data_IF_561416698394
#
_entry.id   IF_561416698394
#
_cell.length_a   1.000
_cell.length_b   1.000
_cell.length_c   1.000
_cell.angle_alpha   90.00
_cell.angle_beta   90.00
_cell.angle_gamma   90.00
#
_symmetry.space_group_name_H-M   'P 1'
#
loop_
_entity.id
_entity.type
_entity.pdbx_description
1 polymer ?
#
# COMPACT_ATOMS: atom_id res chain seq x y z
N UNK A 1 -0.91 25.67 -12.01
CA UNK A 1 -0.15 25.42 -12.11
C UNK A 1 -0.37 24.55 -13.20
N UNK A 2 -0.55 25.12 -14.51
CA UNK A 2 -0.56 23.93 -15.64
C UNK A 2 1.07 23.20 -15.76
N UNK A 3 1.17 21.72 -16.01
CA UNK A 3 2.55 21.33 -15.80
C UNK A 3 3.49 22.14 -17.14
N UNK A 4 4.02 22.19 -16.79
CA UNK A 4 4.96 22.74 -18.09
C UNK A 4 5.63 21.93 -19.20
N UNK A 5 5.61 21.75 -20.21
CA UNK A 5 5.62 20.85 -21.39
C UNK A 5 6.93 20.32 -21.31
N UNK A 6 7.87 20.55 -20.35
CA UNK A 6 9.06 19.91 -20.53
C UNK A 6 9.11 18.54 -19.55
N UNK A 7 8.05 18.94 -18.20
CA UNK A 7 7.22 17.98 -17.27
C UNK A 7 6.76 16.68 -18.08
N UNK A 8 5.80 16.89 -18.93
CA UNK A 8 5.13 16.34 -19.98
C UNK A 8 6.32 15.24 -20.84
N UNK A 9 7.20 15.92 -21.72
CA UNK A 9 7.58 15.40 -22.25
C UNK A 9 8.69 14.23 -21.60
N UNK A 10 9.18 14.82 -19.96
CA UNK A 10 9.78 13.47 -19.04
C UNK A 10 9.23 12.75 -18.69
N UNK A 11 7.90 13.52 -18.41
CA UNK A 11 6.70 11.70 -18.17
C UNK A 11 6.64 10.57 -19.25
N UNK A 12 6.06 11.72 -20.46
CA UNK A 12 6.24 10.56 -21.69
C UNK A 12 7.47 9.81 -22.00
N UNK A 13 8.25 10.21 -22.28
CA UNK A 13 9.60 9.66 -22.28
C UNK A 13 9.85 8.20 -21.42
N UNK A 14 9.16 8.81 -20.25
CA UNK A 14 9.45 7.33 -19.27
C UNK A 14 8.55 6.41 -19.03
N UNK A 15 7.11 6.91 -19.66
CA UNK A 15 6.12 6.01 -19.25
C UNK A 15 6.61 5.17 -21.06
N UNK A 16 7.17 5.80 -22.22
CA UNK A 16 7.25 4.77 -22.99
C UNK A 16 8.58 3.81 -23.15
N UNK A 17 9.36 3.84 -21.80
CA UNK A 17 10.23 3.41 -21.73
C UNK A 17 9.77 2.17 -20.45
N UNK A 18 8.08 2.51 -20.10
CA UNK A 18 7.99 1.09 -19.45
C UNK A 18 8.48 1.88 -17.48
N UNK A 19 9.35 2.35 -17.30
CA UNK A 19 9.70 2.80 -16.00
C UNK A 19 8.20 3.48 -15.43
N UNK A 20 8.18 2.69 -14.08
CA UNK A 20 7.29 3.71 -12.56
C UNK A 20 7.68 4.86 -12.45
N UNK A 21 6.53 5.64 -12.28
CA UNK A 21 6.65 6.91 -12.36
C UNK A 21 5.87 7.01 -11.09
N UNK A 22 6.06 7.98 -10.41
CA UNK A 22 5.12 9.12 -9.50
C UNK A 22 5.04 10.16 -9.63
N UNK A 23 3.43 10.44 -9.96
CA UNK A 23 2.80 11.97 -10.44
C UNK A 23 2.56 12.86 -9.02
N UNK A 24 3.23 13.85 -8.43
CA UNK A 24 2.54 14.43 -7.45
C UNK A 24 1.42 15.53 -7.54
N UNK A 25 0.89 15.99 -7.00
CA UNK A 25 0.20 17.70 -6.70
C UNK A 25 -0.05 18.18 -5.44
N UNK A 26 0.25 19.03 -4.99
CA UNK A 26 0.20 19.30 -3.88
C UNK A 26 -1.39 20.47 -3.84
N UNK A 27 -2.16 19.91 -2.58
CA UNK A 27 -3.50 20.64 -2.44
C UNK A 27 -3.53 21.35 -1.50
N UNK A 28 -3.86 22.91 -1.63
CA UNK A 28 -4.41 23.63 -0.21
C UNK A 28 -5.83 22.76 0.22
N UNK A 29 -5.20 22.49 1.33
CA UNK A 29 -6.73 22.03 2.21
C UNK A 29 -7.05 22.27 3.31
N UNK A 30 -7.09 23.44 3.78
CA UNK A 30 -6.98 23.70 5.33
C UNK A 30 -8.04 23.80 6.58
N UNK A 31 -9.22 23.37 5.11
CA UNK A 31 -10.67 23.02 6.08
C UNK A 31 -11.26 21.61 6.00
N UNK A 32 -10.20 20.70 5.42
CA UNK A 32 -10.27 19.38 5.35
C UNK A 32 -9.35 18.99 7.09
N UNK A 33 -10.27 17.81 7.53
CA UNK A 33 -9.37 16.94 8.38
C UNK A 33 -9.38 15.35 7.58
N UNK A 34 -7.91 14.87 7.85
CA UNK A 34 -7.89 13.52 7.60
C UNK A 34 -9.17 12.58 7.23
N UNK A 35 -9.97 12.19 7.97
CA UNK A 35 -11.03 11.81 8.43
C UNK A 35 -12.03 12.53 7.19
N UNK A 36 -12.14 13.46 7.34
CA UNK A 36 -13.13 14.30 6.05
C UNK A 36 -12.94 14.58 4.66
N UNK A 37 -11.60 14.16 4.68
CA UNK A 37 -10.84 14.00 3.27
C UNK A 37 -10.64 12.60 3.09
N UNK A 38 -11.03 11.31 3.82
CA UNK A 38 -10.77 10.07 3.51
C UNK A 38 -12.27 9.75 3.13
N UNK A 39 -13.06 10.64 3.97
CA UNK A 39 -14.69 10.16 3.61
C UNK A 39 -15.17 10.45 1.91
N UNK A 40 -14.33 11.72 1.82
CA UNK A 40 -14.65 12.27 0.63
C UNK A 40 -13.69 11.28 -0.86
N UNK A 41 -12.67 10.85 -0.35
CA UNK A 41 -12.30 10.37 -1.40
C UNK A 41 -12.21 8.71 -1.72
N UNK A 42 -12.24 8.32 -0.51
CA UNK A 42 -12.90 6.80 0.05
C UNK A 42 -14.39 6.59 -0.57
N UNK A 43 -15.18 7.14 0.10
CA UNK A 43 -16.70 6.69 0.34
C UNK A 43 -16.83 5.33 0.30
N UNK A 44 -18.00 4.61 -0.38
CA UNK A 44 -18.01 3.13 -0.11
C UNK A 44 -17.09 2.40 -0.41
N UNK A 45 -15.70 2.87 -1.26
CA UNK A 45 -14.74 2.01 -2.16
C UNK A 45 -13.93 1.21 -1.15
N UNK A 46 -14.24 -0.39 -1.50
CA UNK A 46 -13.43 -0.91 -1.10
C UNK A 46 -12.07 -1.38 -0.72
N UNK A 47 -11.15 -1.69 -0.35
CA UNK A 47 -9.86 -1.76 -0.10
C UNK A 47 -8.89 -0.34 -0.30
N UNK A 48 -9.84 0.61 0.79
CA UNK A 48 -9.21 1.79 0.90
C UNK A 48 -9.04 2.20 2.46
N UNK A 49 -7.69 2.72 2.74
CA UNK A 49 -7.34 2.90 4.27
C UNK A 49 -7.16 4.37 4.64
N UNK A 50 -7.06 4.63 6.00
CA UNK A 50 -6.77 5.91 6.30
C UNK A 50 -5.58 5.21 7.23
N UNK A 51 -4.15 5.93 7.75
CA UNK A 51 -3.33 5.76 8.93
C UNK A 51 -3.23 7.04 9.28
N UNK A 52 -3.24 7.61 11.06
CA UNK A 52 -3.37 8.34 11.06
C UNK A 52 -1.82 7.87 12.44
N UNK A 53 -0.86 9.13 12.30
CA UNK A 53 -0.65 9.14 13.61
C UNK A 53 -0.59 9.55 14.90
N UNK A 54 -0.86 9.47 15.99
CA UNK A 54 -1.75 9.93 17.13
C UNK A 54 -0.81 10.68 17.90
N UNK A 55 0.43 9.80 17.91
CA UNK A 55 1.10 9.95 19.16
C UNK A 55 2.53 10.03 18.65
N UNK A 56 3.61 11.44 19.22
CA UNK A 56 5.28 11.68 18.63
C UNK A 56 5.00 12.86 18.35
N UNK A 57 4.35 13.91 18.60
CA UNK A 57 4.35 15.25 18.35
C UNK A 57 5.40 15.32 17.12
N UNK A 58 5.87 16.47 16.53
CA UNK A 58 6.22 17.16 15.37
C UNK A 58 7.05 16.45 14.54
N UNK A 59 7.48 15.06 15.33
CA UNK A 59 8.75 14.45 14.75
C UNK A 59 7.82 13.67 14.02
N UNK A 60 7.19 12.50 14.68
CA UNK A 60 6.55 11.18 14.38
C UNK A 60 5.16 11.16 14.05
N UNK A 61 4.35 12.02 14.42
CA UNK A 61 2.77 12.69 14.28
C UNK A 61 2.31 13.43 12.99
N UNK A 62 4.03 13.57 12.04
CA UNK A 62 3.55 14.93 11.21
C UNK A 62 2.73 14.43 9.71
N UNK A 63 1.94 13.08 9.65
CA UNK A 63 1.49 12.65 8.52
C UNK A 63 0.39 11.89 8.50
N UNK A 64 -0.67 12.19 7.97
CA UNK A 64 -1.97 11.37 7.37
C UNK A 64 -1.66 10.78 6.40
N UNK A 65 -1.99 9.21 6.25
CA UNK A 65 -2.13 9.11 4.67
C UNK A 65 -3.12 8.14 4.87
N UNK A 66 -3.34 8.67 3.23
CA UNK A 66 -4.97 7.67 2.87
C UNK A 66 -4.54 6.98 1.73
N UNK A 67 -4.62 5.47 1.34
CA UNK A 67 -4.17 4.78 0.38
C UNK A 67 -5.79 4.77 -0.70
N UNK A 68 -5.50 4.44 -1.70
CA UNK A 68 -7.27 4.57 -2.61
C UNK A 68 -6.74 3.81 -3.27
N UNK A 69 -7.95 2.83 -4.14
CA UNK A 69 -7.40 2.12 -5.86
C UNK A 69 -5.74 1.56 -5.87
N UNK A 70 -5.72 0.31 -4.75
CA UNK A 70 -5.22 -0.56 -4.94
C UNK A 70 -4.94 -1.32 -6.10
N UNK A 71 -3.55 -1.14 -7.34
CA UNK A 71 -3.40 -2.23 -7.99
C UNK A 71 -3.22 -3.80 -7.94
N UNK A 72 -2.79 -3.64 -6.59
CA UNK A 72 -2.53 -5.14 -5.93
C UNK A 72 -2.74 -5.26 -5.05
N UNK A 73 -3.28 -6.28 -4.40
CA UNK A 73 -3.22 -6.83 -2.84
C UNK A 73 -2.50 -7.81 -3.20
N UNK A 74 -1.44 -8.09 -1.81
CA UNK A 74 -0.68 -9.39 -1.23
C UNK A 74 -1.63 -9.88 -0.15
N UNK A 75 -1.68 -11.02 -0.08
CA UNK A 75 -1.65 -11.48 1.57
C UNK A 75 -1.31 -12.90 1.94
N UNK A 76 -1.30 -13.34 3.23
CA UNK A 76 -0.73 -14.49 3.80
C UNK A 76 -1.99 -15.18 4.64
N UNK A 77 -2.52 -16.40 3.92
CA UNK A 77 -3.29 -17.06 4.46
C UNK A 77 -2.98 -18.49 4.70
N UNK A 78 -2.93 -18.94 6.30
CA UNK A 78 -3.05 -20.46 6.07
C UNK A 78 -1.30 -20.97 5.93
N UNK A 79 -0.27 -20.14 5.58
CA UNK A 79 1.05 -19.84 5.73
C UNK A 79 1.40 -19.98 3.78
N UNK A 80 0.29 -20.09 3.26
CA UNK A 80 -0.11 -19.57 1.59
C UNK A 80 0.12 -18.27 1.48
N UNK A 81 0.64 -17.29 0.57
CA UNK A 81 0.92 -16.18 0.03
C UNK A 81 -0.17 -16.50 -1.01
N UNK A 82 -0.69 -15.09 -1.01
CA UNK A 82 -2.03 -15.55 -2.64
C UNK A 82 -1.65 -13.87 -2.99
N UNK A 83 -1.95 -13.30 -3.81
CA UNK A 83 -1.84 -12.45 -4.96
C UNK A 83 -2.97 -12.19 -5.74
N UNK A 84 -3.71 -10.49 -5.86
CA UNK A 84 -4.71 -10.35 -6.65
C UNK A 84 -4.36 -8.57 -7.04
N UNK A 85 -4.30 -8.89 -8.49
CA UNK A 85 -3.61 -7.58 -9.41
C UNK A 85 -5.10 -7.13 -10.07
N UNK A 86 -6.58 -7.75 -9.52
CA UNK A 86 -7.52 -6.64 -10.15
C UNK A 86 -8.40 -6.69 -8.82
N UNK A 87 -7.91 -5.91 -7.67
CA UNK A 87 -8.94 -5.76 -6.10
C UNK A 87 -9.73 -4.87 -6.46
N UNK A 88 -10.81 -4.86 -7.23
CA UNK A 88 -12.22 -5.00 -7.43
C UNK A 88 -12.75 -6.15 -7.34
N UNK A 89 -12.32 -6.84 -7.62
CA UNK A 89 -12.89 -8.97 -7.37
C UNK A 89 -12.08 -9.76 -6.24
N UNK A 90 -12.88 -9.89 -5.82
CA UNK A 90 -12.20 -10.77 -4.35
C UNK A 90 -12.13 -11.73 -4.47
N UNK A 91 -12.87 -12.62 -5.65
CA UNK A 91 -12.07 -13.96 -6.21
C UNK A 91 -10.74 -14.26 -7.31
N UNK A 92 -10.59 -12.92 -6.94
CA UNK A 92 -8.92 -12.49 -8.22
C UNK A 92 -7.75 -12.92 -7.50
N UNK A 93 -8.07 -13.44 -6.08
CA UNK A 93 -6.75 -14.01 -5.40
C UNK A 93 -6.15 -15.29 -6.33
N UNK A 94 -4.82 -15.04 -6.40
CA UNK A 94 -3.92 -16.17 -7.50
C UNK A 94 -3.30 -16.89 -6.09
N UNK A 95 -2.96 -18.24 -6.14
CA UNK A 95 -1.80 -18.83 -5.06
C UNK A 95 -0.48 -18.58 -5.79
N UNK A 96 0.42 -17.98 -4.90
CA UNK A 96 2.01 -17.60 -4.99
C UNK A 96 2.95 -19.34 -5.28
N UNK A 97 4.01 -19.56 -6.53
CA UNK A 97 5.07 -20.32 -6.00
C UNK A 97 5.99 -20.11 -5.05
N UNK A 98 5.64 -19.10 -4.29
CA UNK A 98 7.05 -19.36 -3.25
C UNK A 98 6.45 -18.90 -2.15
N UNK A 99 7.48 -19.10 -0.82
CA UNK A 99 6.66 -18.98 0.35
C UNK A 99 6.53 -17.87 0.54
N UNK A 100 5.83 -17.42 1.80
CA UNK A 100 4.85 -16.09 1.98
C UNK A 100 6.04 -15.06 2.43
N UNK A 101 7.72 -15.74 2.69
CA UNK A 101 8.12 -14.39 2.77
C UNK A 101 9.07 -14.37 1.62
N UNK A 102 9.56 -15.33 1.01
CA UNK A 102 9.87 -14.99 -0.69
C UNK A 102 8.98 -14.18 -1.25
N UNK A 103 7.99 -14.42 -1.57
CA UNK A 103 7.18 -13.70 -2.55
C UNK A 103 6.93 -12.52 -1.84
N UNK A 104 6.54 -11.95 -0.63
CA UNK A 104 6.91 -10.25 -0.46
C UNK A 104 8.16 -9.93 -0.35
N UNK A 105 9.05 -10.58 -0.23
CA UNK A 105 10.37 -9.70 -1.01
C UNK A 105 10.66 -9.78 -2.34
N UNK A 106 10.31 -10.43 -2.90
CA UNK A 106 9.81 -10.32 -4.61
C UNK A 106 8.88 -9.55 -4.59
N UNK A 107 8.24 -9.06 -4.13
CA UNK A 107 7.03 -7.74 -4.34
C UNK A 107 7.34 -6.76 -3.94
N UNK A 108 8.16 -6.71 -2.76
CA UNK A 108 8.44 -5.17 -2.33
C UNK A 108 10.00 -5.00 -3.48
N UNK A 109 11.03 -5.62 -3.91
CA UNK A 109 11.79 -5.34 -4.61
C UNK A 109 11.08 -5.14 -6.28
N UNK A 110 9.73 -5.49 -6.63
CA UNK A 110 8.97 -4.86 -7.92
C UNK A 110 8.23 -3.68 -7.58
N UNK A 111 7.97 -3.42 -6.42
CA UNK A 111 7.48 -2.40 -5.61
C UNK A 111 8.16 -1.09 -5.79
N UNK A 112 9.29 -1.27 -5.48
CA UNK A 112 10.06 -0.17 -5.64
C UNK A 112 10.33 0.91 -6.14
N UNK A 113 10.37 2.09 -5.85
CA UNK A 113 10.17 3.24 -6.98
C UNK A 113 11.78 3.95 -6.29
N UNK A 114 12.12 3.97 -8.22
CA UNK A 114 13.74 4.30 -7.64
C UNK A 114 14.29 5.77 -7.10
N UNK A 115 12.64 6.75 -7.80
CA UNK A 115 13.21 8.38 -7.38
C UNK A 115 11.84 8.52 -6.80
N UNK A 116 11.95 9.06 -5.34
CA UNK A 116 10.55 9.61 -5.00
C UNK A 116 10.79 11.42 -5.13
N UNK A 117 11.74 11.67 -5.18
CA UNK A 117 12.19 12.99 -4.80
C UNK A 117 12.06 13.68 -3.76
N UNK A 118 11.47 14.91 -3.04
CA UNK A 118 11.18 15.42 -1.65
C UNK A 118 9.97 14.66 -1.63
N UNK A 119 9.67 13.86 -1.61
CA UNK A 119 8.00 13.38 -1.09
C UNK A 119 8.17 12.48 0.00
N UNK A 120 7.17 12.89 1.09
CA UNK A 120 7.47 11.73 2.03
C UNK A 120 7.67 10.70 1.53
N UNK A 121 8.31 9.51 2.78
CA UNK A 121 8.82 8.06 2.46
C UNK A 121 7.55 7.26 2.20
N UNK A 122 6.05 7.77 2.89
CA UNK A 122 4.76 7.35 2.54
C UNK A 122 4.32 7.44 0.86
N UNK A 123 5.31 7.97 0.31
CA UNK A 123 4.73 8.70 -0.86
C UNK A 123 4.42 7.32 -2.29
N UNK A 124 5.30 5.88 -1.90
CA UNK A 124 4.93 4.79 -2.69
C UNK A 124 5.17 3.63 -1.49
N UNK A 125 4.89 2.48 -1.85
CA UNK A 125 5.05 1.37 -1.14
C UNK A 125 3.83 0.40 -1.24
N UNK A 126 3.80 -0.42 -0.17
CA UNK A 126 2.98 -1.44 0.17
C UNK A 126 2.69 -0.75 1.78
N UNK A 127 0.94 -1.16 2.29
CA UNK A 127 0.54 -1.05 3.31
C UNK A 127 -0.76 -1.96 3.61
N UNK A 128 -0.42 -2.10 5.21
CA UNK A 128 -1.25 -2.82 5.75
C UNK A 128 -0.98 -3.68 7.00
N UNK A 129 -1.15 -4.56 7.24
CA UNK A 129 -0.84 -5.26 8.77
C UNK A 129 0.21 -6.95 8.78
N UNK A 130 0.94 -6.68 9.48
CA UNK A 130 1.46 -8.16 9.68
C UNK A 130 0.68 -8.86 10.83
N UNK A 131 -0.18 -9.75 11.20
CA UNK A 131 -0.57 -10.42 12.41
C UNK A 131 0.21 -11.23 12.72
N UNK A 132 -0.24 -11.34 13.96
CA UNK A 132 1.06 -12.06 15.34
C UNK A 132 2.03 -13.33 14.72
N UNK A 133 0.52 -13.85 13.96
CA UNK A 133 1.03 -15.77 13.81
C UNK A 133 2.05 -15.69 12.36
N UNK A 134 2.11 -14.68 11.75
CA UNK A 134 3.59 -14.69 10.48
C UNK A 134 4.80 -14.71 11.68
N UNK A 135 5.04 -14.79 12.84
CA UNK A 135 6.18 -15.28 13.68
C UNK A 135 6.52 -16.89 13.30
N UNK A 136 5.48 -17.81 12.84
CA UNK A 136 5.32 -18.55 12.68
C UNK A 136 6.19 -18.97 11.53
N UNK A 137 6.39 -18.63 10.70
CA UNK A 137 7.04 -18.64 8.86
C UNK A 137 8.45 -18.45 9.54
N UNK A 138 8.70 -17.70 10.78
CA UNK A 138 10.52 -17.37 10.54
C UNK A 138 10.99 -18.39 12.17
N UNK A 139 9.59 -18.97 13.06
CA UNK A 139 10.52 -19.79 14.70
C UNK A 139 9.24 -21.06 14.40
N UNK A 140 9.75 -21.65 14.75
CA UNK A 140 9.29 -23.10 15.11
C UNK A 140 8.15 -22.70 16.56
N UNK A 141 7.13 -22.46 16.77
CA UNK A 141 6.28 -21.84 17.89
C UNK A 141 4.65 -23.05 17.24
N UNK A 142 4.98 -23.70 18.46
CA UNK A 142 3.74 -24.81 19.18
C UNK A 142 1.95 -23.78 18.72
N UNK A 143 1.60 -24.59 18.04
CA UNK A 143 0.17 -23.97 17.62
C UNK A 143 -1.00 -24.33 18.24
N UNK A 144 -0.84 -23.92 19.64
CA UNK A 144 -1.78 -24.31 20.80
C UNK A 144 -3.00 -23.59 20.75
N UNK A 145 -3.15 -22.77 20.07
CA UNK A 145 -4.53 -21.96 19.95
C UNK A 145 -5.47 -22.05 18.47
N UNK A 146 -6.84 -22.18 18.90
CA UNK A 146 -7.42 -22.29 17.67
C UNK A 146 -7.56 -20.19 17.57
N UNK A 147 -7.55 -20.37 15.90
CA UNK A 147 -7.68 -19.09 15.62
C UNK A 147 -9.28 -18.62 15.92
N UNK A 148 -9.24 -17.73 17.01
CA UNK A 148 -10.90 -17.49 17.25
C UNK A 148 -11.79 -16.12 16.06
N UNK A 149 -10.44 -15.45 14.90
CA UNK A 149 -11.03 -14.48 14.11
C UNK A 149 -10.51 -15.31 12.74
N UNK A 150 -11.57 -15.35 11.69
CA UNK A 150 -11.37 -15.76 10.30
C UNK A 150 -10.89 -14.34 9.85
N UNK A 151 -9.77 -14.29 10.19
CA UNK A 151 -9.07 -13.44 9.29
C UNK A 151 -7.22 -14.06 8.53
N UNK A 152 -6.66 -12.94 7.39
CA UNK A 152 -5.47 -13.37 7.11
C UNK A 152 -4.68 -13.32 7.60
N UNK A 153 -3.19 -14.12 7.86
CA UNK A 153 -1.94 -13.48 8.72
C UNK A 153 -1.38 -12.33 8.46
N UNK A 154 -1.53 -12.50 7.31
CA UNK A 154 -1.37 -10.81 6.53
C UNK A 154 -1.95 -10.13 5.93
N UNK A 155 -2.06 -8.61 5.10
CA UNK A 155 -2.72 -8.61 3.87
C UNK A 155 -1.88 -6.97 3.80
N UNK A 156 -1.25 -6.79 2.53
CA UNK A 156 -0.37 -5.92 2.21
C UNK A 156 -1.42 -5.25 0.87
N UNK A 157 -1.33 -3.87 1.01
CA UNK A 157 -2.16 -3.14 -0.35
C UNK A 157 -1.12 -2.47 -1.05
N UNK A 158 -1.38 -2.52 -2.29
CA UNK A 158 -0.30 -1.25 -3.05
C UNK A 158 -1.32 -0.45 -3.77
N UNK A 159 -1.43 0.88 -3.20
CA UNK A 159 -2.32 1.96 -3.27
C UNK A 159 -1.94 2.65 -4.80
N UNK A 160 -2.89 2.69 -6.20
CA UNK A 160 -2.17 3.06 -6.98
C UNK A 160 -2.84 4.78 -6.87
N UNK A 161 -3.19 5.23 -5.80
CA UNK A 161 -3.48 6.70 -5.65
C UNK A 161 -3.15 6.89 -3.74
N UNK A 162 -2.22 7.92 -3.33
CA UNK A 162 -1.87 8.42 -1.86
C UNK A 162 -2.54 9.54 -1.88
N UNK A 163 -2.93 9.92 -0.74
CA UNK A 163 -3.11 11.83 -0.30
C UNK A 163 -2.06 11.52 1.08
N UNK A 164 -1.54 12.17 1.15
CA UNK A 164 -0.74 12.89 2.53
C UNK A 164 -0.92 14.22 3.18
#
# INVERSE_FOLDING_TARGET
MLASSENFDRFAAQFQAGNRQLISRVLVADTQTPVSAYLKLAGDKPNCFLLESVEGGEVRGRFSVIGLAPDLIWRCRDGRAEINITPADDSGFQQESLVPLESLRALMCQSEMPDTGDLPPMAAGLFGYFGYDMIRLIENIPNANQTAVEMDDSLLLRPSLIAI
#
